data_IF_581548476393
#
_entry.id   IF_581548476393
#
_cell.length_a   1.000
_cell.length_b   1.000
_cell.length_c   1.000
_cell.angle_alpha   90.00
_cell.angle_beta   90.00
_cell.angle_gamma   90.00
#
_symmetry.space_group_name_H-M   'P 1'
#
loop_
_entity.id
_entity.type
_entity.pdbx_description
1 polymer ?
#
# COMPACT_ATOMS: atom_id res chain seq x y z
N UNK A 1 67.27 -72.57 7.70
CA UNK A 1 66.89 -73.18 6.73
C UNK A 1 65.55 -73.47 6.63
N UNK A 2 64.62 -73.13 5.70
CA UNK A 2 63.06 -73.18 5.48
C UNK A 2 61.85 -73.08 6.40
N UNK A 3 60.74 -72.43 6.04
CA UNK A 3 60.00 -71.93 5.08
C UNK A 3 59.09 -71.06 5.14
N UNK A 4 58.96 -69.57 3.49
CA UNK A 4 57.81 -69.01 3.26
C UNK A 4 56.43 -70.00 3.49
N UNK A 5 55.33 -69.23 3.81
CA UNK A 5 53.99 -70.00 3.65
C UNK A 5 53.11 -68.64 4.46
N UNK A 6 53.05 -67.65 3.19
CA UNK A 6 51.61 -67.12 2.68
C UNK A 6 50.59 -68.04 2.97
N UNK A 7 49.38 -67.47 3.35
CA UNK A 7 48.06 -67.77 2.94
C UNK A 7 47.34 -66.74 4.02
N UNK A 8 46.42 -66.09 2.93
CA UNK A 8 45.10 -65.10 3.18
C UNK A 8 44.08 -65.45 3.73
N UNK A 9 43.47 -65.06 4.96
CA UNK A 9 41.61 -64.78 4.78
C UNK A 9 41.44 -63.93 5.74
N UNK A 10 40.20 -63.61 4.87
CA UNK A 10 38.93 -62.81 5.14
C UNK A 10 39.45 -61.71 6.33
N UNK A 11 38.92 -60.51 5.95
CA UNK A 11 38.23 -59.26 6.84
C UNK A 11 37.10 -59.54 8.06
N UNK A 12 37.35 -58.88 8.99
CA UNK A 12 36.48 -58.10 9.85
C UNK A 12 36.50 -56.53 9.51
N UNK A 13 35.31 -56.14 8.96
CA UNK A 13 35.40 -54.64 8.30
C UNK A 13 35.02 -54.00 9.31
N UNK A 14 35.44 -53.07 10.06
CA UNK A 14 34.63 -51.78 10.71
C UNK A 14 34.84 -50.56 10.34
N UNK A 15 34.18 -49.84 9.16
CA UNK A 15 33.85 -49.22 8.68
C UNK A 15 33.34 -48.33 9.46
N UNK A 16 33.74 -47.35 10.85
CA UNK A 16 33.35 -46.23 11.52
C UNK A 16 33.19 -45.43 9.98
N UNK A 17 31.80 -45.22 9.56
CA UNK A 17 31.56 -43.89 9.07
C UNK A 17 30.58 -42.77 9.95
N UNK A 18 31.72 -42.17 10.52
CA UNK A 18 31.58 -40.86 11.36
C UNK A 18 30.50 -40.12 9.55
N UNK A 19 29.45 -40.46 9.67
CA UNK A 19 28.70 -39.29 8.83
C UNK A 19 28.59 -38.04 9.57
N UNK A 20 29.79 -36.82 9.35
CA UNK A 20 29.83 -35.87 9.57
C UNK A 20 28.62 -35.11 8.52
N UNK A 21 27.65 -34.83 8.84
CA UNK A 21 26.82 -33.77 8.12
C UNK A 21 27.09 -32.89 8.45
N UNK A 22 27.71 -31.86 7.79
CA UNK A 22 28.14 -30.65 7.53
C UNK A 22 26.71 -29.98 7.56
N UNK A 23 25.77 -29.34 7.94
CA UNK A 23 25.17 -28.61 7.82
C UNK A 23 25.16 -27.43 6.92
N UNK A 24 25.28 -27.52 5.96
CA UNK A 24 25.19 -26.02 5.13
C UNK A 24 24.25 -25.54 5.31
N UNK A 25 24.64 -24.69 6.23
CA UNK A 25 23.80 -23.23 6.90
C UNK A 25 24.07 -22.35 6.13
N UNK A 26 23.43 -22.52 4.56
CA UNK A 26 23.63 -21.76 3.70
C UNK A 26 23.51 -19.96 4.52
N UNK A 27 24.49 -19.38 4.59
CA UNK A 27 24.32 -17.46 4.96
C UNK A 27 23.39 -17.37 4.21
N UNK A 28 22.15 -17.00 4.42
CA UNK A 28 21.45 -16.09 3.54
C UNK A 28 21.85 -14.90 3.69
N UNK A 29 22.96 -14.57 2.59
CA UNK A 29 23.62 -13.10 2.15
C UNK A 29 22.12 -12.02 2.21
N UNK A 30 22.36 -11.25 3.21
CA UNK A 30 21.27 -10.02 2.90
C UNK A 30 21.18 -9.60 1.22
N UNK A 31 20.23 -9.43 0.52
CA UNK A 31 20.13 -8.87 -0.96
C UNK A 31 20.41 -7.29 -0.29
N UNK A 32 21.66 -6.72 -1.09
CA UNK A 32 21.91 -5.25 -1.51
C UNK A 32 20.94 -4.50 -1.61
N UNK A 33 20.04 -3.61 -0.99
CA UNK A 33 19.02 -3.31 -1.39
C UNK A 33 19.39 -1.68 -1.07
N UNK A 34 19.17 -1.05 -2.12
CA UNK A 34 19.23 0.72 -2.28
C UNK A 34 17.85 1.41 -1.55
N UNK A 35 18.15 2.46 -0.68
CA UNK A 35 17.33 2.84 0.44
C UNK A 35 17.30 4.32 -0.31
N UNK A 36 16.25 4.83 -0.64
CA UNK A 36 16.11 6.63 -0.78
C UNK A 36 15.42 6.76 -0.10
N UNK A 37 15.51 8.28 0.59
CA UNK A 37 14.63 8.95 1.75
C UNK A 37 14.60 10.21 1.74
N UNK A 38 13.85 10.96 1.51
CA UNK A 38 13.54 13.02 0.99
C UNK A 38 11.98 12.99 2.37
N UNK A 39 11.96 14.37 2.39
CA UNK A 39 11.01 14.83 2.75
C UNK A 39 10.43 15.60 1.74
N UNK A 40 9.18 15.99 2.01
CA UNK A 40 8.29 16.55 1.35
C UNK A 40 7.30 16.90 2.12
N UNK A 41 6.48 18.22 1.23
CA UNK A 41 5.31 18.88 2.44
C UNK A 41 4.50 17.93 2.88
N UNK A 42 4.36 18.14 4.52
CA UNK A 42 3.29 17.27 5.27
C UNK A 42 3.48 15.77 5.50
N UNK A 43 4.69 15.13 4.69
CA UNK A 43 5.05 13.35 4.78
C UNK A 43 6.68 13.80 4.37
N UNK A 44 7.37 12.39 5.22
CA UNK A 44 8.83 11.87 4.43
C UNK A 44 8.40 10.67 3.99
N UNK A 45 8.94 10.39 2.89
CA UNK A 45 9.38 9.19 1.98
C UNK A 45 10.52 8.48 2.11
N UNK A 46 10.46 7.03 2.40
CA UNK A 46 11.37 6.42 2.39
C UNK A 46 10.97 4.92 1.22
N UNK A 47 11.97 4.68 0.47
CA UNK A 47 12.17 3.92 -0.60
C UNK A 47 12.83 2.91 -0.77
N UNK A 48 12.60 1.77 -0.71
CA UNK A 48 13.40 0.41 -0.45
C UNK A 48 13.44 -0.10 -2.34
N UNK A 49 14.47 0.13 -3.11
CA UNK A 49 14.16 -0.57 -4.24
C UNK A 49 14.96 -2.05 -4.44
N UNK A 50 14.01 -2.85 -4.30
CA UNK A 50 14.16 -4.50 -4.58
C UNK A 50 14.29 -4.68 -6.18
N UNK A 51 15.21 -5.88 -6.21
CA UNK A 51 15.64 -6.23 -7.94
C UNK A 51 14.09 -6.72 -8.41
N UNK A 52 13.21 -8.14 -7.51
CA UNK A 52 12.26 -8.35 -7.82
C UNK A 52 10.65 -7.84 -6.51
N UNK A 53 9.74 -7.82 -6.71
CA UNK A 53 8.58 -7.39 -6.14
C UNK A 53 8.66 -8.90 -4.57
N UNK A 54 8.94 -8.31 -3.50
CA UNK A 54 8.72 -8.67 -2.28
C UNK A 54 7.60 -8.07 -1.42
N UNK A 55 6.82 -9.67 -0.87
CA UNK A 55 6.17 -9.26 0.54
C UNK A 55 6.71 -8.36 1.57
N UNK A 56 5.85 -7.44 2.29
CA UNK A 56 6.51 -6.56 3.39
C UNK A 56 5.73 -6.56 4.20
N UNK A 57 5.70 -5.98 5.69
CA UNK A 57 4.74 -5.82 6.74
C UNK A 57 5.41 -4.61 7.32
N UNK A 58 4.57 -3.24 7.77
CA UNK A 58 4.74 -2.24 8.30
C UNK A 58 4.03 -2.27 9.75
N UNK A 59 4.45 -2.10 10.68
CA UNK A 59 3.73 -1.94 12.00
C UNK A 59 4.62 -0.70 12.55
N UNK A 60 3.67 -0.34 13.56
CA UNK A 60 4.17 0.33 14.66
C UNK A 60 4.02 0.74 16.21
N UNK A 61 5.03 0.36 16.93
CA UNK A 61 5.12 0.01 18.02
C UNK A 61 5.78 1.27 19.00
N UNK A 62 5.21 2.40 19.79
CA UNK A 62 5.47 3.46 20.44
C UNK A 62 6.27 4.45 19.02
N UNK A 63 7.47 4.75 19.47
CA UNK A 63 8.63 5.60 18.74
C UNK A 63 9.00 4.61 17.49
N UNK A 64 8.82 3.46 17.49
CA UNK A 64 9.44 2.85 16.66
C UNK A 64 8.50 2.22 15.26
N UNK A 65 8.85 2.50 14.24
CA UNK A 65 8.53 1.91 12.91
C UNK A 65 9.21 1.10 12.38
N UNK A 66 8.89 -0.09 12.08
CA UNK A 66 9.51 -1.62 11.69
C UNK A 66 8.93 -1.82 10.23
N UNK A 67 9.52 -1.84 9.40
CA UNK A 67 9.67 -2.43 8.12
C UNK A 67 9.95 -4.06 7.87
N UNK A 68 9.26 -4.91 8.18
CA UNK A 68 9.50 -6.16 7.64
C UNK A 68 9.19 -6.93 6.24
N UNK A 69 10.74 -7.31 5.91
CA UNK A 69 10.24 -7.84 4.25
C UNK A 69 10.21 -9.24 4.39
N UNK A 70 9.66 -10.25 3.12
CA UNK A 70 9.53 -11.17 3.33
C UNK A 70 10.92 -12.11 3.20
N UNK A 71 12.05 -10.97 2.25
CA UNK A 71 12.96 -11.48 1.78
C UNK A 71 14.49 -11.37 2.82
N UNK A 72 15.63 -11.97 2.81
CA UNK A 72 16.41 -11.10 3.78
C UNK A 72 17.08 -9.47 2.83
N UNK A 73 17.63 -8.57 3.70
CA UNK A 73 17.59 -7.18 3.40
C UNK A 73 19.44 -7.00 4.24
N UNK A 74 19.90 -6.52 2.43
CA UNK A 74 21.40 -5.53 3.34
C UNK A 74 20.90 -3.97 3.25
N UNK A 75 20.45 -3.07 3.75
CA UNK A 75 20.00 -1.79 3.45
C UNK A 75 20.94 -0.79 3.50
N UNK A 76 21.03 -0.28 2.70
CA UNK A 76 22.28 1.09 2.32
C UNK A 76 21.21 2.68 2.93
N UNK A 77 21.18 2.16 4.39
CA UNK A 77 20.81 3.30 5.31
C UNK A 77 21.46 4.69 5.45
N UNK A 78 22.56 4.85 4.82
CA UNK A 78 23.60 6.05 5.17
C UNK A 78 22.44 7.08 4.27
N UNK A 79 22.20 8.31 5.15
CA UNK A 79 21.84 9.57 5.22
C UNK A 79 20.43 9.57 5.20
N UNK A 80 19.32 8.32 5.45
CA UNK A 80 18.28 8.51 5.94
C UNK A 80 17.68 9.34 6.90
N UNK A 81 17.98 8.99 8.25
CA UNK A 81 17.95 9.59 9.27
C UNK A 81 18.05 11.41 8.91
N UNK A 82 19.31 11.83 7.91
CA UNK A 82 19.12 12.94 8.11
C UNK A 82 18.75 13.61 7.14
N UNK A 83 18.15 13.00 6.03
CA UNK A 83 17.22 13.37 5.05
C UNK A 83 15.74 13.47 5.65
N UNK A 84 15.29 12.80 6.98
CA UNK A 84 13.87 12.38 7.13
C UNK A 84 14.05 13.36 8.37
N UNK A 85 14.94 14.19 8.64
CA UNK A 85 15.63 14.62 9.89
C UNK A 85 14.28 15.46 11.13
N UNK A 86 12.84 15.77 10.33
CA UNK A 86 12.00 16.13 10.61
C UNK A 86 11.20 15.14 11.39
N UNK A 87 10.78 13.88 10.79
CA UNK A 87 10.77 12.76 11.02
C UNK A 87 10.76 11.66 11.58
N UNK A 88 12.10 11.29 11.72
CA UNK A 88 13.31 10.19 12.64
C UNK A 88 14.46 10.78 12.91
N UNK A 89 15.02 9.90 13.84
CA UNK A 89 16.18 10.20 14.48
C UNK A 89 16.92 9.13 14.04
N UNK A 90 16.22 7.80 13.87
CA UNK A 90 17.15 6.79 13.60
C UNK A 90 16.92 5.76 12.73
N UNK A 91 17.62 5.07 11.83
CA UNK A 91 17.71 3.98 11.11
C UNK A 91 18.36 3.06 11.37
N UNK A 92 17.91 1.74 11.83
CA UNK A 92 18.95 0.53 11.96
C UNK A 92 18.32 -0.93 11.17
N UNK A 93 19.61 -1.41 10.86
CA UNK A 93 18.79 -2.57 9.85
C UNK A 93 18.49 -3.74 11.65
N UNK A 94 17.34 -4.85 11.58
CA UNK A 94 16.48 -5.20 12.41
C UNK A 94 18.02 -6.32 12.46
N UNK A 95 17.79 -7.10 13.85
CA UNK A 95 18.53 -7.94 14.30
C UNK A 95 18.03 -9.72 13.54
N UNK A 96 16.78 -9.36 12.79
CA UNK A 96 15.96 -10.43 12.47
C UNK A 96 16.98 -11.03 10.69
N UNK A 97 17.89 -10.09 10.71
CA UNK A 97 18.32 -9.89 8.87
C UNK A 97 16.71 -9.51 7.67
N UNK A 98 16.17 -9.50 8.70
CA UNK A 98 14.91 -8.93 7.53
C UNK A 98 13.86 -7.74 7.33
N UNK A 99 14.12 -6.89 8.13
CA UNK A 99 13.66 -5.92 9.15
C UNK A 99 14.64 -4.76 8.79
N UNK A 100 13.59 -3.47 8.88
CA UNK A 100 14.21 -2.42 9.21
C UNK A 100 13.78 -1.44 9.83
N UNK A 101 14.30 -0.78 10.84
CA UNK A 101 14.46 -0.13 11.81
C UNK A 101 14.27 1.01 11.94
N UNK A 102 13.10 1.92 11.91
CA UNK A 102 13.15 3.96 12.34
C UNK A 102 12.87 4.14 13.90
N UNK A 103 13.11 5.12 13.88
CA UNK A 103 12.85 5.42 15.31
C UNK A 103 12.36 7.00 15.28
N UNK A 104 10.87 6.81 15.32
CA UNK A 104 10.35 8.16 15.10
C UNK A 104 9.97 9.35 15.95
N UNK A 105 10.09 10.51 15.70
CA UNK A 105 10.48 11.59 16.58
C UNK A 105 9.29 12.21 17.41
N UNK A 106 7.99 11.72 16.61
CA UNK A 106 6.79 12.11 17.23
C UNK A 106 5.89 10.72 17.12
N UNK A 107 4.52 10.47 17.24
CA UNK A 107 3.77 9.28 16.76
C UNK A 107 2.70 10.05 15.49
N UNK A 108 3.86 9.95 14.43
CA UNK A 108 3.06 9.61 13.29
C UNK A 108 2.46 8.79 12.61
N UNK A 109 1.65 9.17 11.52
CA UNK A 109 0.76 7.84 10.90
C UNK A 109 2.11 7.43 9.47
N UNK A 110 1.78 6.43 9.35
CA UNK A 110 2.63 5.69 8.47
C UNK A 110 1.46 4.67 7.71
N UNK A 111 2.11 4.99 6.63
CA UNK A 111 1.39 4.19 5.51
C UNK A 111 2.19 3.44 4.53
N UNK A 112 2.08 2.24 4.19
CA UNK A 112 3.57 1.19 3.65
C UNK A 112 2.76 0.86 1.99
N UNK A 113 3.33 0.69 0.69
CA UNK A 113 2.75 0.57 -0.15
C UNK A 113 4.16 -0.15 -1.42
N UNK A 114 3.39 -1.32 -2.21
CA UNK A 114 4.16 -1.58 -3.23
C UNK A 114 4.10 -1.21 -4.12
N UNK A 115 5.51 -0.30 -5.11
CA UNK A 115 4.72 -0.36 -6.73
C UNK A 115 6.22 -0.64 -7.51
N UNK A 116 5.70 -2.41 -7.72
CA UNK A 116 6.41 -2.58 -8.52
C UNK A 116 7.62 -3.79 -7.78
N UNK A 117 8.45 -3.76 -7.62
CA UNK A 117 9.67 -3.73 -7.51
C UNK A 117 10.52 -2.76 -5.83
N UNK A 118 9.49 -1.53 -6.12
CA UNK A 118 9.95 -0.79 -4.83
C UNK A 118 8.78 -1.19 -4.21
N UNK A 119 9.55 -0.69 -2.52
CA UNK A 119 8.35 -0.80 -1.34
C UNK A 119 8.71 0.37 -1.08
N UNK A 120 7.44 1.30 -0.88
CA UNK A 120 7.45 2.87 -0.23
C UNK A 120 6.90 2.69 1.39
N UNK A 121 7.42 3.51 2.06
CA UNK A 121 6.54 3.96 3.15
C UNK A 121 6.65 5.29 3.27
N UNK A 122 5.52 5.77 3.69
CA UNK A 122 5.54 7.30 4.12
C UNK A 122 5.46 7.73 5.29
N UNK A 123 5.48 8.70 6.25
CA UNK A 123 5.57 8.78 7.66
C UNK A 123 5.06 10.19 7.36
N UNK A 124 4.08 10.60 7.49
CA UNK A 124 2.43 11.68 7.41
C UNK A 124 2.62 12.25 8.81
N UNK A 125 2.73 13.41 9.12
CA UNK A 125 2.00 14.82 9.76
C UNK A 125 0.69 14.11 10.88
N UNK A 126 0.68 14.11 12.01
CA UNK A 126 0.07 13.74 12.77
C UNK A 126 -1.59 15.04 12.49
N UNK A 127 -1.16 15.88 11.93
CA UNK A 127 -2.24 17.18 11.62
C UNK A 127 -2.76 17.21 10.37
N UNK A 128 -2.84 15.88 9.45
CA UNK A 128 -3.47 15.82 8.05
C UNK A 128 -4.17 14.67 8.49
N UNK A 129 -4.67 14.44 9.46
CA UNK A 129 -6.14 13.30 9.72
C UNK A 129 -6.98 14.18 10.17
N UNK A 130 -7.15 15.52 11.12
CA UNK A 130 -8.11 16.34 11.37
C UNK A 130 -7.19 17.67 10.63
N UNK A 131 -7.89 18.46 9.18
CA UNK A 131 -8.28 19.46 8.91
C UNK A 131 -9.28 19.07 7.69
N UNK A 132 -10.64 19.24 8.84
CA UNK A 132 -11.90 19.72 8.46
C UNK A 132 -11.87 21.51 7.70
N UNK A 133 -11.87 21.89 6.39
CA UNK A 133 -12.28 22.80 5.91
C UNK A 133 -12.37 24.50 7.48
N UNK A 134 -11.51 24.54 8.26
CA UNK A 134 -11.94 25.43 8.68
C UNK A 134 -12.86 26.64 8.20
N UNK A 135 -14.03 27.40 8.58
CA UNK A 135 -14.56 27.99 7.63
C UNK A 135 -14.25 29.53 8.04
N UNK A 136 -14.15 30.46 7.06
CA UNK A 136 -13.97 31.87 7.15
C UNK A 136 -15.32 32.54 6.95
N UNK A 137 -15.80 33.38 7.48
CA UNK A 137 -17.10 33.44 8.13
C UNK A 137 -17.62 34.96 7.44
N UNK A 138 -19.40 34.60 8.09
CA UNK A 138 -20.35 35.45 7.69
C UNK A 138 -20.87 35.74 5.92
N UNK A 139 -22.29 35.29 6.22
CA UNK A 139 -23.35 36.04 6.33
C UNK A 139 -24.33 35.12 6.48
N UNK A 140 -25.02 35.53 7.80
CA UNK A 140 -26.44 35.18 8.36
C UNK A 140 -27.47 36.26 8.01
N UNK A 141 -28.76 36.51 7.41
CA UNK A 141 -29.45 36.24 8.33
C UNK A 141 -31.07 35.14 8.79
N UNK A 142 -30.91 34.57 9.70
CA UNK A 142 -32.64 34.07 9.95
C UNK A 142 -33.71 33.46 8.94
N UNK A 143 -34.40 32.54 9.51
CA UNK A 143 -35.11 32.08 10.48
C UNK A 143 -36.10 31.10 10.48
N UNK A 144 -36.29 30.11 11.40
CA UNK A 144 -37.63 29.48 11.88
C UNK A 144 -38.48 28.63 10.36
N UNK A 145 -38.50 26.97 10.84
CA UNK A 145 -39.16 26.32 11.16
C UNK A 145 -38.98 24.95 11.45
N UNK A 146 -39.75 24.28 12.58
CA UNK A 146 -39.16 23.18 13.44
C UNK A 146 -39.90 22.06 12.82
N UNK A 147 -39.15 20.85 13.31
CA UNK A 147 -40.35 19.46 13.74
C UNK A 147 -40.35 18.93 11.94
N UNK A 148 -40.24 17.36 11.96
CA UNK A 148 -40.20 16.05 12.77
C UNK A 148 -39.41 15.12 11.68
N UNK A 149 -38.57 14.41 12.16
CA UNK A 149 -39.32 12.57 11.71
C UNK A 149 -38.52 12.14 10.41
N UNK A 150 -37.50 11.28 10.74
CA UNK A 150 -37.50 9.59 10.16
C UNK A 150 -37.27 9.87 8.28
N UNK A 151 -35.84 9.63 8.31
CA UNK A 151 -34.92 8.43 7.54
C UNK A 151 -36.39 7.83 6.77
N UNK A 152 -35.63 6.68 5.30
CA UNK A 152 -34.63 7.15 4.51
C UNK A 152 -35.42 7.61 2.95
N UNK A 153 -35.00 7.72 2.27
CA UNK A 153 -35.58 7.72 0.79
C UNK A 153 -33.87 8.54 -0.20
N UNK A 154 -33.76 7.47 -1.48
CA UNK A 154 -33.08 7.70 -2.25
C UNK A 154 -33.70 9.26 -3.05
N UNK A 155 -32.75 10.26 -2.55
CA UNK A 155 -32.43 11.02 -3.81
C UNK A 155 -31.00 10.40 -4.69
N UNK A 156 -31.01 10.01 -5.95
CA UNK A 156 -30.31 10.44 -6.80
C UNK A 156 -30.42 11.55 -7.22
N UNK A 157 -29.99 12.54 -6.79
CA UNK A 157 -29.37 13.50 -7.26
C UNK A 157 -28.51 13.57 -8.49
N UNK A 158 -28.53 13.27 -9.43
CA UNK A 158 -27.78 13.51 -10.47
C UNK A 158 -27.36 15.09 -11.12
N UNK A 159 -26.52 15.45 -10.15
CA UNK A 159 -25.85 16.52 -10.42
C UNK A 159 -25.07 16.16 -11.31
N UNK A 160 -24.77 16.73 -12.09
CA UNK A 160 -24.17 16.96 -13.39
C UNK A 160 -22.94 17.87 -12.98
N UNK A 161 -21.53 17.65 -13.36
CA UNK A 161 -20.36 18.37 -13.11
C UNK A 161 -20.93 19.79 -13.44
N UNK A 162 -20.54 21.11 -12.44
CA UNK A 162 -20.82 22.12 -13.28
C UNK A 162 -20.08 22.81 -14.76
N UNK A 163 -20.80 23.05 -15.76
CA UNK A 163 -19.83 23.12 -16.82
C UNK A 163 -18.47 23.48 -17.16
N UNK A 164 -18.01 23.95 -16.21
CA UNK A 164 -16.45 24.48 -16.45
C UNK A 164 -15.66 23.61 -15.41
N UNK A 165 -16.04 22.48 -14.85
CA UNK A 165 -15.16 21.41 -13.82
C UNK A 165 -14.47 20.50 -15.23
N UNK A 166 -12.93 20.56 -14.46
CA UNK A 166 -11.71 19.43 -15.29
C UNK A 166 -11.95 18.49 -15.25
N UNK A 167 -11.82 17.78 -16.78
CA UNK A 167 -11.81 16.54 -17.25
C UNK A 167 -10.57 16.06 -16.84
N UNK A 168 -11.37 14.84 -16.29
CA UNK A 168 -9.60 13.65 -15.66
C UNK A 168 -9.87 12.46 -16.51
N UNK A 169 -9.37 12.60 -17.56
CA UNK A 169 -9.05 11.23 -18.28
C UNK A 169 -8.66 10.38 -17.73
N UNK A 170 -9.61 9.19 -17.94
CA UNK A 170 -9.16 7.33 -16.99
C UNK A 170 -8.43 6.59 -18.11
N UNK A 171 -7.43 5.84 -17.68
CA UNK A 171 -6.94 5.15 -18.45
C UNK A 171 -6.97 3.58 -17.60
N UNK A 172 -6.85 2.65 -18.37
CA UNK A 172 -6.52 1.25 -17.96
C UNK A 172 -5.15 0.83 -18.38
N UNK A 173 -5.09 -0.39 -17.58
CA UNK A 173 -3.75 -1.40 -17.84
C UNK A 173 -4.40 -2.99 -17.75
N UNK A 174 -4.28 -4.02 -18.36
CA UNK A 174 -3.87 -5.49 -17.90
C UNK A 174 -3.07 -5.90 -17.57
N UNK A 175 -2.80 -6.48 -16.49
CA UNK A 175 -1.64 -7.07 -15.83
C UNK A 175 -2.12 -8.70 -15.85
N UNK A 176 -0.90 -9.77 -15.63
CA UNK A 176 -1.22 -10.86 -15.39
C UNK A 176 -1.81 -11.28 -13.14
N UNK A 177 -1.07 -10.28 -12.57
CA UNK A 177 -1.90 -10.43 -11.50
C UNK A 177 -2.95 -9.21 -10.65
N UNK A 178 -3.27 -8.08 -11.49
CA UNK A 178 -4.45 -7.03 -11.53
C UNK A 178 -4.32 -6.56 -12.59
N UNK A 179 -5.76 -5.62 -12.71
CA UNK A 179 -6.04 -4.66 -13.63
C UNK A 179 -5.88 -3.45 -13.15
N UNK A 180 -4.94 -2.47 -13.56
CA UNK A 180 -4.89 -1.12 -13.28
C UNK A 180 -5.50 0.13 -13.76
N UNK A 181 -6.45 0.93 -12.67
CA UNK A 181 -6.83 2.09 -13.28
C UNK A 181 -6.05 3.40 -12.82
N UNK A 182 -6.29 4.12 -13.97
CA UNK A 182 -5.49 5.48 -13.50
C UNK A 182 -6.36 6.33 -14.02
N UNK A 183 -6.54 7.45 -12.92
CA UNK A 183 -6.98 8.80 -12.99
C UNK A 183 -6.16 9.63 -13.26
N UNK A 184 -6.01 10.64 -14.51
CA UNK A 184 -4.92 11.37 -14.79
C UNK A 184 -5.54 12.93 -14.78
N UNK A 185 -5.57 12.88 -13.04
CA UNK A 185 -5.88 14.69 -12.55
C UNK A 185 -4.37 15.63 -12.59
N UNK A 186 -4.70 17.01 -13.32
CA UNK A 186 -3.95 18.21 -13.73
C UNK A 186 -3.36 18.32 -12.33
N UNK A 187 -3.48 18.07 -10.90
CA UNK A 187 -2.99 18.45 -10.03
C UNK A 187 -3.20 17.49 -8.92
N UNK A 188 -2.68 17.74 -7.78
CA UNK A 188 -2.54 16.32 -6.29
C UNK A 188 -4.17 16.58 -5.95
N UNK A 189 -4.59 15.68 -5.69
CA UNK A 189 -6.55 15.75 -5.47
C UNK A 189 -6.37 14.56 -3.71
N UNK A 190 -7.24 15.61 -3.21
CA UNK A 190 -7.70 14.31 -1.69
C UNK A 190 -8.40 13.27 -2.31
N UNK A 191 -8.60 12.25 -2.11
CA UNK A 191 -9.40 10.74 -2.30
C UNK A 191 -9.59 9.78 -1.06
N UNK A 192 -10.76 9.18 -0.73
CA UNK A 192 -10.65 8.44 -0.59
C UNK A 192 -11.28 6.97 -0.85
N UNK A 193 -10.64 5.80 -0.30
CA UNK A 193 -11.38 4.48 -1.50
C UNK A 193 -12.43 3.64 -0.23
N UNK A 194 -13.13 3.51 -0.90
CA UNK A 194 -14.23 2.47 -0.01
C UNK A 194 -14.44 1.21 -0.08
N UNK A 195 -13.69 -0.08 -0.07
CA UNK A 195 -14.27 -1.11 -0.60
C UNK A 195 -15.56 -1.80 0.00
N UNK A 196 -16.69 -2.40 -0.86
CA UNK A 196 -16.99 -3.63 0.08
C UNK A 196 -17.17 -4.57 -1.25
N UNK A 197 -18.06 -6.06 -0.63
CA UNK A 197 -17.77 -6.73 -1.29
C UNK A 197 -18.33 -6.66 -2.93
N UNK A 198 -17.73 -6.58 -3.72
CA UNK A 198 -17.86 -6.71 -5.53
C UNK A 198 -18.06 -5.65 -6.12
N UNK A 199 -17.58 -4.22 -4.73
CA UNK A 199 -17.68 -3.14 -5.19
C UNK A 199 -16.72 -2.04 -4.54
N UNK A 200 -15.99 -1.51 -5.32
CA UNK A 200 -15.52 -0.31 -4.93
C UNK A 200 -15.83 1.13 -5.13
N UNK A 201 -15.60 2.05 -4.09
CA UNK A 201 -15.68 3.69 -4.26
C UNK A 201 -14.38 4.29 -3.80
N UNK A 202 -14.50 5.60 -5.24
CA UNK A 202 -13.32 6.09 -4.58
C UNK A 202 -14.05 7.69 -4.76
N UNK A 203 -14.29 8.40 -3.78
CA UNK A 203 -14.52 9.25 -3.70
C UNK A 203 -13.32 11.02 -3.77
N UNK A 204 -13.24 11.34 -4.20
CA UNK A 204 -12.36 12.64 -4.85
C UNK A 204 -12.83 13.79 -4.66
N UNK A 205 -12.32 14.66 -3.50
CA UNK A 205 -12.92 16.07 -2.75
C UNK A 205 -12.71 17.01 -3.85
N UNK A 206 -12.81 16.34 -5.40
CA UNK A 206 -12.66 17.92 -6.40
C UNK A 206 -13.66 17.49 -7.11
N UNK A 207 -14.41 18.55 -7.87
CA UNK A 207 -15.87 18.39 -8.49
C UNK A 207 -14.59 18.71 -10.00
N UNK A 208 -15.20 17.47 -10.65
CA UNK A 208 -14.45 16.79 -12.32
C UNK A 208 -15.63 16.42 -12.75
N UNK A 209 -15.45 16.02 -14.30
CA UNK A 209 -15.98 15.50 -15.10
C UNK A 209 -14.67 14.07 -15.49
N UNK A 210 -15.06 12.73 -14.63
CA UNK A 210 -14.42 11.97 -15.24
C UNK A 210 -14.71 11.07 -16.63
N UNK A 211 -13.80 11.26 -17.24
CA UNK A 211 -13.68 10.51 -18.87
C UNK A 211 -13.98 8.49 -18.71
N UNK A 212 -14.82 8.07 -18.19
CA UNK A 212 -15.31 6.83 -17.87
C UNK A 212 -15.97 6.29 -19.44
N UNK A 213 -16.25 7.08 -20.71
CA UNK A 213 -16.96 6.71 -21.70
C UNK A 213 -16.29 5.48 -22.46
N UNK A 214 -14.42 5.58 -22.78
CA UNK A 214 -13.91 4.88 -23.27
C UNK A 214 -13.94 3.40 -22.66
N UNK A 215 -13.40 3.41 -21.32
CA UNK A 215 -13.97 2.21 -20.60
C UNK A 215 -14.76 1.75 -20.64
N UNK A 216 -16.41 2.00 -20.56
CA UNK A 216 -17.13 1.62 -20.61
C UNK A 216 -17.49 0.99 -21.89
N UNK A 217 -17.35 1.42 -22.96
CA UNK A 217 -17.23 0.77 -24.03
C UNK A 217 -16.56 -0.38 -24.51
N UNK A 218 -15.07 -0.82 -23.46
CA UNK A 218 -14.38 -1.81 -23.51
C UNK A 218 -13.74 -1.82 -22.17
N UNK A 219 -14.74 -2.28 -21.14
CA UNK A 219 -14.69 -2.79 -19.65
C UNK A 219 -12.86 -3.52 -19.80
N UNK A 220 -11.79 -3.46 -19.08
CA UNK A 220 -10.44 -3.76 -18.69
C UNK A 220 -10.93 -5.49 -17.66
N UNK A 221 -10.43 -6.22 -17.76
CA UNK A 221 -10.43 -7.83 -16.83
C UNK A 221 -10.70 -6.94 -15.35
N UNK A 222 -11.25 -7.81 -14.74
CA UNK A 222 -11.43 -7.62 -13.12
C UNK A 222 -12.72 -6.60 -13.26
N UNK A 223 -12.93 -5.90 -13.71
CA UNK A 223 -14.49 -4.71 -13.80
C UNK A 223 -15.40 -4.73 -14.80
N UNK A 224 -16.22 -4.80 -13.93
CA UNK A 224 -17.56 -5.52 -14.71
C UNK A 224 -18.58 -3.86 -14.92
N UNK A 225 -18.32 -3.42 -14.44
CA UNK A 225 -19.37 -1.74 -14.45
C UNK A 225 -17.94 -0.65 -13.80
N UNK A 226 -18.03 0.41 -14.47
CA UNK A 226 -17.47 1.73 -13.96
C UNK A 226 -18.15 3.27 -14.55
N UNK A 227 -18.97 3.71 -13.39
CA UNK A 227 -19.62 5.03 -13.47
C UNK A 227 -18.92 5.94 -12.76
N UNK A 228 -19.14 7.13 -12.76
CA UNK A 228 -18.98 8.49 -12.17
C UNK A 228 -20.55 9.09 -11.71
N UNK A 229 -20.24 9.65 -10.35
CA UNK A 229 -21.31 10.84 -10.11
C UNK A 229 -21.02 12.00 -9.80
N UNK A 230 -21.30 13.32 -10.16
CA UNK A 230 -20.68 13.84 -9.47
C UNK A 230 -21.55 14.50 -7.91
N UNK A 231 -21.16 14.76 -6.60
CA UNK A 231 -21.79 14.67 -5.30
C UNK A 231 -21.15 16.19 -5.07
N UNK A 232 -21.82 16.39 -4.60
CA UNK A 232 -21.46 17.98 -4.02
C UNK A 232 -20.36 18.76 -4.38
N UNK A 233 -19.02 18.85 -3.73
CA UNK A 233 -18.17 19.29 -3.71
C UNK A 233 -17.12 18.60 -3.87
N UNK A 234 -17.44 17.03 -4.56
CA UNK A 234 -16.50 16.06 -5.39
C UNK A 234 -16.94 15.62 -6.45
N UNK A 235 -16.44 14.12 -6.83
CA UNK A 235 -16.80 13.28 -7.16
C UNK A 235 -16.20 11.78 -6.84
N UNK A 236 -18.03 10.94 -7.14
CA UNK A 236 -17.91 9.74 -6.96
C UNK A 236 -17.37 8.98 -8.31
N UNK A 237 -16.57 7.55 -8.05
CA UNK A 237 -16.29 6.96 -9.46
C UNK A 237 -16.52 5.21 -8.19
N UNK A 238 -17.76 4.79 -9.18
CA UNK A 238 -17.50 3.57 -8.56
C UNK A 238 -17.28 2.29 -9.17
N UNK A 239 -16.56 1.20 -9.08
CA UNK A 239 -16.16 -0.04 -9.61
C UNK A 239 -17.31 -0.92 -9.21
N UNK A 240 -17.17 -1.71 -10.30
CA UNK A 240 -18.02 -3.08 -10.26
C UNK A 240 -16.69 -4.00 -10.43
N UNK A 241 -16.42 -4.83 -9.20
CA UNK A 241 -15.31 -6.08 -9.05
C UNK A 241 -15.70 -7.42 -8.83
N UNK A 242 -14.86 -8.62 -8.71
CA UNK A 242 -14.73 -9.78 -8.52
C UNK A 242 -14.81 -9.40 -6.92
N UNK A 243 -15.85 -10.14 -5.99
CA UNK A 243 -16.17 -10.39 -4.52
C UNK A 243 -14.82 -10.55 -3.86
N UNK A 244 -14.31 -11.37 -4.01
CA UNK A 244 -12.77 -11.24 -3.10
C UNK A 244 -11.63 -10.79 -3.90
N UNK A 245 -11.96 -9.74 -4.66
CA UNK A 245 -10.67 -9.22 -5.44
C UNK A 245 -10.59 -7.70 -4.23
N UNK A 246 -9.03 -7.65 -3.93
CA UNK A 246 -8.94 -6.47 -3.16
C UNK A 246 -8.33 -5.50 -4.15
N UNK A 247 -8.15 -4.32 -3.72
CA UNK A 247 -7.56 -3.34 -4.09
C UNK A 247 -6.60 -2.88 -3.23
N UNK A 248 -5.54 -2.62 -4.01
CA UNK A 248 -4.15 -1.46 -4.06
C UNK A 248 -4.38 0.12 -4.87
N UNK A 249 -3.84 0.92 -4.42
CA UNK A 249 -4.18 2.19 -4.66
C UNK A 249 -2.97 3.24 -3.78
N UNK A 250 -2.77 3.62 -5.12
CA UNK A 250 -1.84 4.68 -4.72
C UNK A 250 -1.82 5.95 -5.30
N UNK A 251 -0.85 7.37 -5.02
CA UNK A 251 -0.49 8.67 -5.78
C UNK A 251 0.35 8.20 -6.67
N UNK A 252 0.75 8.52 -7.98
CA UNK A 252 2.02 9.20 -8.78
C UNK A 252 1.64 10.33 -9.47
N UNK A 253 2.88 11.12 -8.74
CA UNK A 253 2.32 12.46 -9.13
C UNK A 253 0.89 12.58 -8.99
N UNK A 254 0.49 13.89 -9.70
CA UNK A 254 -0.82 14.20 -9.51
C UNK A 254 -2.23 13.11 -9.58
N UNK A 255 -1.28 11.78 -10.19
CA UNK A 255 -2.53 10.86 -11.29
C UNK A 255 -2.90 9.80 -9.78
N UNK A 256 -4.27 9.53 -9.42
CA UNK A 256 -4.44 8.43 -8.65
C UNK A 256 -4.65 7.31 -9.07
N UNK A 257 -4.04 6.30 -9.02
CA UNK A 257 -3.66 4.69 -9.42
C UNK A 257 -4.61 3.63 -8.36
N UNK A 258 -5.64 2.78 -8.99
CA UNK A 258 -6.66 2.33 -8.76
C UNK A 258 -5.96 0.85 -9.33
N UNK A 259 -5.25 -0.53 -8.41
CA UNK A 259 -5.57 -1.54 -9.18
C UNK A 259 -6.19 -2.78 -8.34
N UNK A 260 -7.24 -3.02 -9.23
CA UNK A 260 -7.61 -4.44 -8.30
C UNK A 260 -7.24 -5.80 -9.11
N UNK A 261 -6.55 -6.58 -7.41
CA UNK A 261 -5.81 -7.53 -7.71
C UNK A 261 -7.14 -9.19 -7.79
N UNK A 262 -6.31 -9.94 -8.91
CA UNK A 262 -7.26 -10.81 -9.12
C UNK A 262 -7.92 -11.63 -7.57
N UNK A 263 -9.17 -12.52 -7.99
CA UNK A 263 -9.89 -12.52 -6.98
C UNK A 263 -9.01 -13.83 -6.18
N UNK A 264 -8.92 -14.30 -4.97
CA UNK A 264 -8.38 -15.10 -3.70
C UNK A 264 -9.07 -16.10 -3.70
N UNK A 265 -10.38 -16.20 -3.63
CA UNK A 265 -11.38 -16.94 -3.02
C UNK A 265 -12.18 -16.52 -1.61
N UNK A 266 -11.08 -16.16 -0.89
CA UNK A 266 -10.77 -15.67 0.36
C UNK A 266 -11.86 -14.30 0.64
N UNK A 267 -12.54 -14.63 1.42
CA UNK A 267 -13.34 -13.15 1.93
C UNK A 267 -12.41 -12.10 2.17
N UNK A 268 -12.58 -10.55 1.51
CA UNK A 268 -11.85 -9.70 2.39
C UNK A 268 -11.81 -9.93 3.78
N UNK A 269 -10.65 -9.04 4.52
CA UNK A 269 -10.95 -9.06 5.49
C UNK A 269 -11.59 -8.19 6.56
N UNK A 270 -12.69 -8.43 7.30
CA UNK A 270 -13.34 -7.64 8.06
C UNK A 270 -12.71 -6.24 8.17
N UNK A 271 -13.01 -5.36 7.81
CA UNK A 271 -12.30 -3.71 8.25
C UNK A 271 -12.32 -3.44 9.44
N UNK A 272 -12.16 -3.89 10.73
CA UNK A 272 -12.38 -3.88 11.59
C UNK A 272 -11.61 -2.45 12.22
N UNK A 273 -12.94 -1.66 12.42
CA UNK A 273 -12.52 -0.16 12.67
C UNK A 273 -11.63 -0.27 13.99
N UNK A 274 -10.52 0.15 14.46
CA UNK A 274 -10.18 -0.16 15.38
C UNK A 274 -10.89 1.38 16.32
N UNK A 275 -11.28 0.68 16.99
CA UNK A 275 -12.16 1.86 18.46
C UNK A 275 -10.71 2.10 18.76
N UNK A 276 -10.69 3.32 18.90
CA UNK A 276 -9.55 4.29 19.56
C UNK A 276 -9.86 4.01 20.69
N UNK A 277 -8.91 3.76 21.61
CA UNK A 277 -9.55 3.65 22.68
C UNK A 277 -9.14 5.52 23.30
N UNK A 278 -10.48 5.54 23.98
CA UNK A 278 -10.71 6.65 24.69
C UNK A 278 -10.20 7.56 25.35
#
# INVERSE_FOLDING_TARGET
MTNLFLHRCSQCALVVVVSLFVLYAGSAQGEPVKVRAAAHDGYGRIVFNWPTPVPFKVSTSGSQLVVQFGSPIEPALAGVARNLGKYISSAAAGADGRSVVFTMKEDFDVRGFDMGAAVVVDIVDALQTNKAPEPEPKAEPKQAAKTTANTPAQAQSTTQAPANAPVVKVRSGVHDAYTRIVFDWLSEVPYQLNQKVGTATINFSRPAQIDVGNLQKRLPKLISSISSQVSGSGVSVTLSIPDTSRIRHFLSGSKVVVDVLKPTGEPLPEQVAAAQPK
#
